data_IF_869595739995
#
_entry.id   IF_869595739995
#
_cell.length_a   1.000
_cell.length_b   1.000
_cell.length_c   1.000
_cell.angle_alpha   90.00
_cell.angle_beta   90.00
_cell.angle_gamma   90.00
#
_symmetry.space_group_name_H-M   'P 1'
#
loop_
_entity.id
_entity.type
_entity.pdbx_description
1 polymer ?
#
# COMPACT_ATOMS: atom_id res chain seq x y z
N UNK A 1 -2.16 23.30 -1.23
CA UNK A 1 -2.58 23.38 -2.57
C UNK A 1 -1.84 22.10 -3.40
N UNK A 2 -0.66 22.28 -3.15
CA UNK A 2 -0.04 21.03 -4.13
C UNK A 2 -0.21 19.67 -3.21
N UNK A 3 -0.02 19.47 -2.56
CA UNK A 3 -0.87 17.77 -1.66
C UNK A 3 -2.13 17.31 -1.87
N UNK A 4 -3.34 18.50 -2.49
CA UNK A 4 -4.37 18.47 -3.31
C UNK A 4 -4.34 17.88 -4.45
N UNK A 5 -3.61 18.75 -5.13
CA UNK A 5 -2.75 18.82 -6.62
C UNK A 5 -2.53 17.50 -7.02
N UNK A 6 -1.10 17.10 -6.25
CA UNK A 6 -0.76 15.60 -6.00
C UNK A 6 -1.96 14.39 -6.01
N UNK A 7 -2.69 14.69 -5.18
CA UNK A 7 -3.48 13.72 -4.76
C UNK A 7 -4.70 13.84 -5.89
N UNK A 8 -5.22 15.09 -6.35
CA UNK A 8 -5.82 15.00 -8.18
C UNK A 8 -5.48 14.18 -9.18
N UNK A 9 -3.96 14.30 -9.27
CA UNK A 9 -3.53 13.41 -10.30
C UNK A 9 -3.38 12.21 -9.62
N UNK A 10 -2.97 11.82 -8.62
CA UNK A 10 -2.88 9.80 -8.26
C UNK A 10 -4.20 9.35 -8.41
N UNK A 11 -5.86 9.94 -7.93
CA UNK A 11 -6.93 9.69 -8.34
C UNK A 11 -7.09 9.82 -10.01
N UNK A 12 -6.77 10.69 -10.78
CA UNK A 12 -6.87 10.56 -12.37
C UNK A 12 -5.95 9.14 -12.64
N UNK A 13 -4.80 8.93 -12.50
CA UNK A 13 -4.13 7.95 -12.58
C UNK A 13 -4.94 7.00 -12.20
N UNK A 14 -5.22 6.76 -11.09
CA UNK A 14 -6.11 5.96 -10.32
C UNK A 14 -7.32 5.33 -11.14
N UNK A 15 -8.04 5.74 -11.23
CA UNK A 15 -9.19 5.92 -12.36
C UNK A 15 -8.97 5.23 -13.83
N UNK A 16 -7.71 6.01 -14.70
CA UNK A 16 -7.48 5.78 -16.37
C UNK A 16 -6.98 3.96 -16.07
N UNK A 17 -6.84 3.31 -14.98
CA UNK A 17 -6.28 2.05 -14.82
C UNK A 17 -7.45 0.99 -14.53
N UNK A 18 -8.73 1.43 -14.54
CA UNK A 18 -10.17 0.36 -14.90
C UNK A 18 -9.61 0.32 -15.91
N UNK A 19 -9.25 0.85 -16.95
CA UNK A 19 -8.88 0.28 -18.23
C UNK A 19 -8.19 -0.93 -18.39
N UNK A 20 -8.31 -2.23 -18.48
CA UNK A 20 -7.65 -2.92 -18.67
C UNK A 20 -5.93 -3.43 -19.84
N UNK A 21 -6.25 -2.22 -20.51
CA UNK A 21 -4.88 -1.98 -21.66
C UNK A 21 -4.10 -1.41 -20.96
N UNK A 22 -4.65 0.01 -20.35
CA UNK A 22 -3.90 1.02 -19.92
C UNK A 22 -3.29 0.64 -18.38
N UNK A 23 -3.57 -0.70 -17.43
CA UNK A 23 -3.67 -1.22 -15.94
C UNK A 23 -2.30 -1.99 -17.15
N UNK A 24 -2.60 -2.76 -18.01
CA UNK A 24 -1.70 -3.70 -18.63
C UNK A 24 0.00 -3.11 -18.89
N UNK A 25 -0.52 -2.12 -19.83
CA UNK A 25 1.16 -1.37 -20.16
C UNK A 25 1.76 -0.28 -19.11
N UNK A 26 1.19 0.29 -18.01
CA UNK A 26 1.50 0.41 -16.79
C UNK A 26 2.40 -0.77 -15.59
N UNK A 27 1.38 -1.64 -15.76
CA UNK A 27 2.07 -2.70 -15.34
C UNK A 27 3.21 -3.29 -15.57
N UNK A 28 3.13 -3.21 -16.84
CA UNK A 28 4.40 -4.32 -17.50
C UNK A 28 5.72 -3.16 -17.43
N UNK A 29 5.76 -1.87 -17.02
CA UNK A 29 6.63 -0.67 -16.67
C UNK A 29 7.72 -1.88 -15.83
N UNK A 30 7.51 -1.79 -15.08
CA UNK A 30 8.00 -2.62 -13.70
C UNK A 30 7.78 -3.98 -13.53
N UNK A 31 7.01 -4.71 -14.02
CA UNK A 31 6.98 -6.21 -13.81
C UNK A 31 8.48 -7.15 -13.40
N UNK A 32 9.38 -7.02 -14.56
CA UNK A 32 10.72 -7.15 -14.89
C UNK A 32 11.87 -6.97 -13.92
N UNK A 33 11.56 -6.19 -12.68
CA UNK A 33 12.15 -5.45 -11.58
C UNK A 33 12.86 -6.73 -11.20
N UNK A 34 14.58 -6.68 -10.91
CA UNK A 34 15.23 -7.84 -9.97
C UNK A 34 15.49 -7.19 -8.83
N UNK A 35 14.55 -7.31 -7.91
CA UNK A 35 14.61 -7.11 -6.59
C UNK A 35 16.35 -8.33 -6.01
N UNK A 36 16.93 -6.83 -5.41
CA UNK A 36 18.01 -7.75 -4.73
C UNK A 36 17.56 -8.80 -3.38
N UNK A 37 19.00 -9.64 -3.05
CA UNK A 37 19.13 -10.73 -2.61
C UNK A 37 18.26 -10.82 -1.51
N UNK A 38 18.75 -9.61 -0.52
CA UNK A 38 18.27 -9.63 0.87
C UNK A 38 16.68 -8.30 0.93
N UNK A 39 16.24 -7.97 0.34
CA UNK A 39 14.47 -7.56 0.29
C UNK A 39 13.77 -8.53 -0.11
N UNK A 40 14.46 -9.43 -0.93
CA UNK A 40 13.71 -10.79 -1.68
C UNK A 40 13.58 -12.02 -0.56
N UNK A 41 14.88 -12.02 0.31
CA UNK A 41 14.27 -13.32 1.24
C UNK A 41 13.40 -12.32 2.49
N UNK A 42 13.63 -11.52 2.76
CA UNK A 42 12.52 -10.57 3.82
C UNK A 42 11.47 -10.61 3.44
N UNK A 43 10.85 -10.02 2.16
CA UNK A 43 9.54 -10.55 1.33
C UNK A 43 9.18 -11.67 1.22
N UNK A 44 9.76 -12.52 0.69
CA UNK A 44 9.36 -14.00 0.79
C UNK A 44 8.78 -14.21 2.01
N UNK A 45 9.73 -14.27 2.95
CA UNK A 45 9.57 -14.50 4.46
C UNK A 45 8.05 -14.29 5.07
N UNK A 46 7.82 -12.65 5.15
CA UNK A 46 6.69 -12.11 5.15
C UNK A 46 5.46 -12.31 4.75
N UNK A 47 5.84 -12.39 3.44
CA UNK A 47 4.07 -12.97 2.84
C UNK A 47 3.98 -14.35 3.12
N UNK A 48 5.20 -15.17 2.98
CA UNK A 48 4.93 -16.65 3.57
C UNK A 48 3.89 -16.91 4.99
N UNK A 49 4.71 -15.80 5.57
CA UNK A 49 4.28 -16.03 7.50
C UNK A 49 2.82 -15.35 7.05
N UNK A 50 2.35 -14.08 6.61
CA UNK A 50 1.10 -13.62 6.29
C UNK A 50 -0.30 -14.70 5.39
N UNK A 51 0.15 -15.55 4.82
CA UNK A 51 -0.28 -16.31 3.86
C UNK A 51 -0.61 -17.90 5.21
N UNK A 52 0.34 -18.03 5.93
CA UNK A 52 0.03 -19.13 6.59
C UNK A 52 -0.84 -18.76 8.11
N UNK A 53 -0.43 -17.26 8.16
CA UNK A 53 -1.73 -17.03 9.75
C UNK A 53 -2.62 -16.41 8.89
N UNK A 54 -3.31 -16.09 8.11
CA UNK A 54 -4.19 -15.87 7.48
C UNK A 54 -4.83 -16.24 6.03
N UNK A 55 -4.51 -17.06 5.74
CA UNK A 55 -4.77 -18.10 4.61
C UNK A 55 -4.41 -17.63 3.37
N UNK A 56 -4.29 -18.24 2.19
CA UNK A 56 -3.74 -17.80 1.04
C UNK A 56 -5.18 -17.27 -0.23
N UNK A 57 -6.25 -17.19 0.49
CA UNK A 57 -8.10 -17.08 -0.02
C UNK A 57 -8.16 -15.38 0.35
N UNK A 58 -7.89 -14.56 -0.55
CA UNK A 58 -8.36 -13.23 -0.30
C UNK A 58 -9.98 -12.85 0.97
N UNK A 59 -9.76 -12.55 1.59
CA UNK A 59 -11.08 -11.88 2.66
C UNK A 59 -10.97 -10.62 3.22
N UNK A 60 -12.20 -10.55 3.74
CA UNK A 60 -12.51 -9.00 4.29
C UNK A 60 -11.30 -8.63 5.80
N UNK A 61 -11.42 -9.84 6.32
CA UNK A 61 -10.19 -10.04 7.35
C UNK A 61 -8.72 -9.84 6.97
N UNK A 62 -8.94 -10.59 5.80
CA UNK A 62 -7.32 -10.88 5.47
C UNK A 62 -6.76 -9.59 5.21
N UNK A 63 -7.43 -8.41 4.13
CA UNK A 63 -7.39 -7.13 3.85
C UNK A 63 -6.88 -6.21 4.90
N UNK A 64 -7.75 -6.42 5.88
CA UNK A 64 -8.09 -5.62 7.05
C UNK A 64 -6.80 -5.57 7.97
N UNK A 65 -5.78 -7.01 7.95
CA UNK A 65 -4.84 -7.11 8.38
C UNK A 65 -3.66 -6.75 7.50
N UNK A 66 -3.78 -6.86 6.59
CA UNK A 66 -2.66 -6.07 5.36
C UNK A 66 -2.62 -4.90 5.14
N UNK A 67 -3.65 -4.24 5.33
CA UNK A 67 -3.97 -2.67 5.47
C UNK A 67 -3.10 -2.01 6.64
N UNK A 68 -3.27 -2.59 7.75
CA UNK A 68 -2.90 -2.24 8.80
C UNK A 68 -0.56 -2.49 8.80
N UNK A 69 -0.69 -2.91 8.19
CA UNK A 69 1.11 -3.59 7.30
C UNK A 69 1.38 -2.57 6.61
N UNK A 70 0.33 -2.23 5.26
CA UNK A 70 0.62 -1.40 4.19
C UNK A 70 1.27 -0.19 4.42
N UNK A 71 0.54 0.78 5.14
CA UNK A 71 0.97 1.91 5.80
C UNK A 71 2.57 2.13 6.08
N UNK A 72 3.14 0.67 6.71
CA UNK A 72 4.47 1.02 7.78
C UNK A 72 5.21 1.81 6.81
N UNK A 73 5.62 0.93 5.83
CA UNK A 73 6.73 1.28 4.91
C UNK A 73 6.87 3.16 4.68
N UNK A 74 5.88 3.66 4.23
CA UNK A 74 5.83 5.06 4.07
C UNK A 74 6.04 5.93 5.42
N UNK A 75 5.81 5.20 6.69
CA UNK A 75 5.81 6.11 7.68
C UNK A 75 7.57 5.78 8.35
N UNK A 76 7.59 4.42 7.33
CA UNK A 76 9.28 4.08 8.19
C UNK A 76 10.37 4.89 7.02
N UNK A 77 9.93 5.43 5.52
CA UNK A 77 10.61 6.48 5.18
C UNK A 77 10.50 7.66 5.59
N UNK A 78 9.13 8.46 5.77
CA UNK A 78 9.02 9.59 6.58
C UNK A 78 10.13 9.46 7.94
N UNK A 79 9.74 8.61 8.93
CA UNK A 79 10.75 8.57 9.75
C UNK A 79 12.50 8.78 9.52
N UNK A 80 12.95 7.48 8.17
CA UNK A 80 14.14 7.83 7.94
C UNK A 80 14.76 8.73 7.26
N UNK A 81 13.61 9.77 6.35
CA UNK A 81 14.07 10.84 6.14
C UNK A 81 13.94 12.26 6.46
N UNK A 82 13.29 12.05 7.90
CA UNK A 82 13.61 13.00 8.85
C UNK A 82 14.65 12.63 9.97
N UNK A 83 15.14 11.45 9.84
CA UNK A 83 16.73 11.36 11.00
C UNK A 83 17.70 12.10 9.83
N UNK A 84 17.58 11.58 8.14
CA UNK A 84 18.87 12.08 7.26
C UNK A 84 19.24 13.30 7.26
N UNK A 85 17.33 14.20 7.11
CA UNK A 85 17.44 15.41 7.05
C UNK A 85 18.32 15.97 8.41
N UNK A 86 17.63 15.35 9.66
CA UNK A 86 18.67 16.23 10.90
C UNK A 86 20.02 15.99 10.81
N UNK A 87 20.34 14.86 10.20
CA UNK A 87 21.87 14.82 10.00
C UNK A 87 22.38 15.23 8.97
N UNK A 88 22.17 16.02 7.83
CA UNK A 88 22.22 16.53 6.49
C UNK A 88 21.66 17.81 6.19
N UNK A 89 21.52 18.26 7.05
CA UNK A 89 20.22 20.08 7.24
C UNK A 89 21.19 20.81 6.30
N UNK A 90 22.42 21.20 6.38
CA UNK A 90 23.01 22.06 6.07
C UNK A 90 23.23 22.02 4.49
N UNK A 91 22.89 20.60 3.57
CA UNK A 91 23.09 19.81 2.29
C UNK A 91 22.01 20.55 1.61
N UNK A 92 21.69 21.36 0.94
CA UNK A 92 20.34 21.87 0.82
C UNK A 92 19.79 20.47 -0.34
N UNK A 93 20.76 20.52 -1.48
CA UNK A 93 20.71 19.64 -2.42
C UNK A 93 19.62 18.02 -1.90
N UNK A 94 20.52 17.51 -0.89
CA UNK A 94 19.97 16.52 -0.34
C UNK A 94 18.82 16.92 0.39
N UNK A 95 18.39 17.86 1.16
CA UNK A 95 17.12 18.29 1.95
C UNK A 95 16.14 17.87 1.00
N UNK A 96 16.53 18.79 -0.15
CA UNK A 96 14.59 18.36 -1.27
C UNK A 96 14.56 17.53 -1.61
N UNK A 97 15.80 16.47 -2.11
CA UNK A 97 15.50 14.95 -2.03
C UNK A 97 14.49 14.24 -1.08
N UNK A 98 15.48 14.47 0.16
CA UNK A 98 14.67 14.17 1.22
C UNK A 98 12.91 14.32 1.54
N UNK A 99 12.97 15.60 1.55
CA UNK A 99 11.63 16.23 1.38
C UNK A 99 10.55 15.69 0.62
N UNK A 100 11.05 16.21 -1.12
CA UNK A 100 10.17 14.74 -1.71
C UNK A 100 9.74 13.26 -1.58
N UNK A 101 10.52 13.00 -1.02
CA UNK A 101 10.07 11.39 -0.70
C UNK A 101 9.24 11.31 0.60
N UNK A 102 9.67 12.40 1.31
CA UNK A 102 8.67 12.30 2.65
C UNK A 102 7.20 13.13 2.03
N UNK A 103 7.08 14.01 1.29
CA UNK A 103 5.69 14.24 0.29
C UNK A 103 5.19 13.24 -0.50
N UNK A 104 5.75 12.39 -0.99
CA UNK A 104 5.31 10.95 -1.30
C UNK A 104 4.95 9.96 -0.39
N UNK A 105 5.47 9.83 0.80
CA UNK A 105 5.27 9.19 1.82
C UNK A 105 4.10 9.58 2.50
N UNK A 106 3.98 10.64 2.57
CA UNK A 106 2.25 11.28 3.26
C UNK A 106 1.38 10.67 2.64
N UNK A 107 1.48 11.36 0.92
CA UNK A 107 0.42 11.12 0.20
C UNK A 107 0.19 9.34 0.06
N UNK A 108 0.85 8.20 0.36
CA UNK A 108 0.73 7.19 0.58
C UNK A 108 0.06 6.75 1.32
N UNK A 109 0.11 7.06 2.50
CA UNK A 109 0.05 6.96 4.30
C UNK A 109 -1.40 7.63 4.11
N UNK A 110 -1.73 8.65 3.71
CA UNK A 110 -3.08 8.63 3.53
C UNK A 110 -3.65 8.22 2.40
N UNK A 111 -3.67 7.70 1.45
CA UNK A 111 -4.43 6.70 0.81
C UNK A 111 -4.15 5.54 1.45
N UNK A 112 -3.57 4.50 1.89
CA UNK A 112 -2.93 3.34 2.92
C UNK A 112 -4.29 3.60 4.23
N UNK A 113 -3.97 4.71 4.44
CA UNK A 113 -5.17 4.95 5.74
C UNK A 113 -6.51 5.01 5.80
N UNK A 114 -7.14 5.66 4.65
CA UNK A 114 -8.42 4.90 3.80
C UNK A 114 -8.85 4.24 3.57
N UNK A 115 -7.73 2.91 3.27
CA UNK A 115 -7.90 1.94 2.81
C UNK A 115 -8.03 1.02 4.09
N UNK A 116 -6.89 1.11 5.03
CA UNK A 116 -7.69 0.36 6.23
C UNK A 116 -8.68 0.94 7.39
N UNK A 117 -9.42 1.92 7.34
CA UNK A 117 -10.14 2.32 7.57
C UNK A 117 -11.78 1.86 7.19
N UNK A 118 -11.42 2.32 5.72
CA UNK A 118 -12.90 1.69 4.81
C UNK A 118 -13.33 0.04 5.55
N UNK A 119 -11.87 -0.19 5.18
CA UNK A 119 -11.69 -1.95 4.53
C UNK A 119 -12.22 -2.63 6.57
N UNK A 120 -12.01 -2.02 7.33
CA UNK A 120 -12.20 -2.47 8.46
C UNK A 120 -13.73 -2.09 9.05
N UNK A 121 -14.06 -1.22 8.60
CA UNK A 121 -15.74 -0.95 8.30
C UNK A 121 -16.27 -2.15 7.86
N UNK A 122 -16.03 -2.49 6.74
CA UNK A 122 -16.48 -3.46 5.67
C UNK A 122 -16.39 -4.80 6.21
N UNK A 123 -15.10 -4.82 7.02
CA UNK A 123 -14.89 -6.42 7.40
C UNK A 123 -16.07 -7.00 8.95
N UNK A 124 -16.11 -5.54 9.42
CA UNK A 124 -16.99 -5.48 10.87
C UNK A 124 -18.17 -6.13 10.07
N UNK A 125 -18.81 -5.47 9.25
CA UNK A 125 -19.92 -5.66 8.51
C UNK A 125 -20.51 -7.30 7.54
N UNK A 126 -19.26 -7.81 7.32
CA UNK A 126 -19.45 -8.98 6.31
C UNK A 126 -18.72 -10.07 7.11
N UNK A 127 -17.71 -10.42 8.63
CA UNK A 127 -16.94 -10.95 9.09
C UNK A 127 -16.93 -10.91 10.07
N UNK A 128 -17.18 -11.92 11.06
CA UNK A 128 -16.73 -12.20 12.29
C UNK A 128 -15.55 -12.66 12.74
N UNK A 129 -15.03 -11.71 13.53
CA UNK A 129 -13.36 -11.50 14.23
C UNK A 129 -13.14 -11.81 15.43
N UNK A 130 -12.33 -13.01 15.65
CA UNK A 130 -11.93 -13.01 16.83
C UNK A 130 -10.85 -12.07 16.96
N UNK A 131 -10.89 -11.30 18.66
CA UNK A 131 -9.99 -10.01 18.78
C UNK A 131 -8.72 -10.22 18.66
N UNK A 132 -8.06 -11.59 19.15
CA UNK A 132 -6.36 -11.75 18.94
C UNK A 132 -5.56 -11.84 17.72
N UNK A 133 -6.22 -12.81 16.57
CA UNK A 133 -5.30 -13.30 15.66
C UNK A 133 -5.47 -11.81 14.57
N UNK A 134 -6.98 -11.11 14.27
CA UNK A 134 -6.92 -10.01 13.86
C UNK A 134 -6.40 -8.45 14.07
N UNK A 135 -6.10 -8.71 15.47
CA UNK A 135 -5.10 -7.31 16.08
C UNK A 135 -4.21 -7.16 16.59
N UNK A 136 -3.39 -8.24 17.16
CA UNK A 136 -2.48 -8.34 17.73
C UNK A 136 -1.20 -8.56 16.70
N UNK A 137 -1.26 -9.86 16.23
CA UNK A 137 -0.42 -10.12 15.08
C UNK A 137 -0.04 -8.92 14.23
N UNK A 138 -1.24 -8.64 13.53
CA UNK A 138 -1.06 -7.71 12.75
C UNK A 138 0.02 -6.15 13.01
N UNK A 139 -0.16 -5.90 14.27
CA UNK A 139 -0.05 -4.62 15.37
C UNK A 139 2.01 -5.80 15.29
N UNK A 140 2.26 -6.70 16.02
CA UNK A 140 3.22 -7.00 15.64
C UNK A 140 4.47 -6.83 14.05
N UNK A 141 3.36 -7.12 13.32
CA UNK A 141 3.74 -7.15 12.08
C UNK A 141 4.45 -5.76 11.62
N UNK A 142 3.71 -5.43 11.78
CA UNK A 142 3.90 -3.72 11.34
C UNK A 142 5.09 -3.22 12.29
N UNK A 143 5.05 -3.76 13.24
CA UNK A 143 6.31 -3.23 14.36
C UNK A 143 7.74 -3.66 13.46
N UNK A 144 8.00 -4.77 13.31
CA UNK A 144 8.94 -5.20 12.89
C UNK A 144 9.25 -4.66 11.56
N UNK A 145 7.76 -5.33 10.43
CA UNK A 145 7.97 -4.64 9.09
C UNK A 145 8.60 -3.02 9.28
N UNK A 146 8.35 -2.35 10.22
CA UNK A 146 8.49 -0.68 10.71
C UNK A 146 10.33 -0.46 10.46
N UNK A 147 10.38 -1.51 11.87
CA UNK A 147 12.13 -1.51 12.12
C UNK A 147 13.03 -1.60 10.40
N UNK A 148 12.54 -2.61 10.12
CA UNK A 148 13.21 -3.32 8.99
C UNK A 148 13.20 -2.23 7.49
N UNK A 149 12.06 -1.73 7.31
CA UNK A 149 12.06 -0.92 6.44
C UNK A 149 12.94 0.37 6.80
N UNK A 150 12.96 0.86 7.97
CA UNK A 150 13.35 1.76 8.41
C UNK A 150 15.00 1.42 7.88
N UNK A 151 15.71 0.38 8.73
CA UNK A 151 17.02 -0.20 8.75
C UNK A 151 17.40 0.13 7.45
N UNK A 152 16.45 -0.81 6.54
CA UNK A 152 16.98 -0.83 5.26
C UNK A 152 17.24 0.69 4.40
N UNK A 153 16.07 1.21 4.52
CA UNK A 153 16.51 2.86 3.49
C UNK A 153 17.55 3.29 4.59
N UNK A 154 18.15 3.60 5.79
CA UNK A 154 19.19 4.30 6.12
C UNK A 154 20.48 3.51 5.90
N UNK A 155 20.67 2.55 5.19
CA UNK A 155 21.64 1.62 5.11
C UNK A 155 21.82 1.45 3.53
N UNK A 156 20.72 1.24 2.74
CA UNK A 156 20.42 1.54 1.00
C UNK A 156 19.10 1.97 1.00
N UNK A 157 18.59 3.04 0.59
CA UNK A 157 16.89 3.16 0.07
C UNK A 157 16.15 1.96 -0.82
N UNK A 158 17.39 1.79 -1.64
CA UNK A 158 16.72 0.63 -2.34
C UNK A 158 16.18 -0.45 -2.03
N UNK A 159 16.79 -0.87 -1.04
CA UNK A 159 16.45 -2.26 -0.38
C UNK A 159 14.98 -2.01 0.06
N UNK A 160 14.87 -0.74 0.88
CA UNK A 160 13.58 -0.60 1.33
C UNK A 160 12.20 -0.37 0.35
N UNK A 161 12.66 0.14 -0.69
CA UNK A 161 11.61 0.12 -1.85
C UNK A 161 11.73 -1.17 -2.54
N UNK A 162 12.25 -1.89 -2.65
CA UNK A 162 12.06 -3.20 -3.16
C UNK A 162 11.27 -3.94 -2.53
N UNK A 163 11.91 -3.61 -1.05
CA UNK A 163 10.63 -4.67 -0.37
C UNK A 163 9.22 -3.83 -0.54
N UNK A 164 9.06 -2.62 -0.41
CA UNK A 164 8.01 -2.58 -0.63
C UNK A 164 7.22 -3.01 -1.85
N UNK A 165 8.17 -2.67 -3.03
CA UNK A 165 7.26 -3.67 -4.44
C UNK A 165 7.11 -4.85 -4.10
N UNK A 166 7.43 -5.51 -3.22
CA UNK A 166 7.22 -7.17 -3.02
C UNK A 166 5.63 -7.20 -2.02
N UNK A 167 5.53 -6.50 -1.42
CA UNK A 167 4.64 -6.27 -0.65
C UNK A 167 2.65 -5.58 -1.51
N UNK A 168 3.17 -4.48 -2.20
CA UNK A 168 2.47 -3.81 -3.16
C UNK A 168 2.37 -5.27 -4.34
N UNK A 169 3.20 -5.58 -5.13
CA UNK A 169 2.54 -6.49 -5.72
C UNK A 169 1.91 -8.01 -5.13
N UNK A 170 2.06 -8.25 -4.41
CA UNK A 170 1.31 -9.15 -3.63
C UNK A 170 -0.24 -8.66 -2.83
N UNK A 171 -0.52 -7.57 -2.86
CA UNK A 171 -1.78 -6.89 -2.76
C UNK A 171 -2.26 -6.68 -3.51
N UNK A 172 -1.93 -6.12 -5.06
CA UNK A 172 -2.25 -5.99 -6.18
C UNK A 172 -3.03 -7.52 -6.68
N UNK A 173 -2.08 -8.61 -6.48
CA UNK A 173 -2.36 -9.89 -6.92
C UNK A 173 -3.44 -10.62 -6.05
N UNK A 174 -3.65 -9.94 -4.98
CA UNK A 174 -4.85 -10.67 -3.92
C UNK A 174 -6.08 -10.05 -4.35
N UNK A 175 -6.17 -8.54 -4.40
CA UNK A 175 -7.00 -7.88 -4.64
C UNK A 175 -7.94 -7.70 -6.15
N UNK A 176 -7.09 -8.50 -7.20
CA UNK A 176 -7.31 -8.64 -8.11
C UNK A 176 -7.92 -10.00 -8.27
N UNK A 177 -7.69 -11.02 -7.54
CA UNK A 177 -8.29 -12.48 -7.31
C UNK A 177 -9.34 -12.44 -6.49
N UNK A 178 -9.74 -11.23 -5.74
CA UNK A 178 -11.02 -10.67 -4.95
C UNK A 178 -11.91 -10.34 -6.06
N UNK A 179 -11.52 -9.74 -6.82
CA UNK A 179 -12.41 -8.96 -7.67
C UNK A 179 -12.90 -9.55 -8.82
N UNK A 180 -12.05 -10.95 -9.48
CA UNK A 180 -12.20 -11.92 -10.48
C UNK A 180 -13.41 -12.74 -9.40
N UNK A 181 -12.86 -13.54 -8.08
CA UNK A 181 -13.88 -14.14 -7.78
C UNK A 181 -14.87 -13.83 -6.92
N UNK A 182 -15.58 -12.52 -6.31
CA UNK A 182 -16.09 -11.66 -5.79
C UNK A 182 -16.87 -10.82 -6.54
N UNK A 183 -16.49 -10.87 -7.48
CA UNK A 183 -16.99 -9.42 -8.56
C UNK A 183 -18.52 -8.97 -8.44
N UNK A 184 -19.39 -10.11 -9.19
CA UNK A 184 -20.66 -10.23 -9.11
C UNK A 184 -21.85 -9.78 -7.63
N UNK A 185 -21.21 -10.29 -6.89
CA UNK A 185 -21.46 -9.95 -5.03
C UNK A 185 -20.82 -9.11 -4.72
N UNK A 186 -19.83 -7.94 -5.34
CA UNK A 186 -19.25 -6.98 -5.00
C UNK A 186 -20.08 -5.79 -5.09
N UNK A 187 -20.51 -5.79 -6.80
CA UNK A 187 -21.24 -4.89 -7.56
C UNK A 187 -22.68 -4.23 -6.90
N UNK A 188 -23.22 -5.64 -6.19
CA UNK A 188 -24.71 -5.54 -5.29
C UNK A 188 -24.93 -4.79 -4.28
N UNK A 189 -23.58 -4.52 -3.28
CA UNK A 189 -23.42 -4.28 -2.17
C UNK A 189 -23.00 -2.62 -2.23
N UNK A 190 -23.94 -1.97 -2.06
CA UNK A 190 -23.67 -0.39 -1.75
C UNK A 190 -22.61 0.26 -0.81
N UNK A 191 -22.04 0.81 -1.36
CA UNK A 191 -20.72 1.47 -0.12
C UNK A 191 -21.24 2.60 0.22
N UNK A 192 -21.24 2.80 1.75
CA UNK A 192 -21.18 4.49 2.50
C UNK A 192 -19.81 4.68 3.44
N UNK A 193 -19.65 5.60 3.79
CA UNK A 193 -18.51 5.67 4.29
C UNK A 193 -18.24 7.39 4.03
N UNK A 194 -18.30 7.96 5.75
CA UNK A 194 -18.13 9.59 5.78
C UNK A 194 -16.49 10.08 5.57
N UNK A 195 -15.60 8.48 5.80
CA UNK A 195 -14.01 8.57 5.67
C UNK A 195 -13.90 8.65 4.50
N UNK A 196 -14.36 7.91 3.04
CA UNK A 196 -14.75 7.80 1.81
C UNK A 196 -14.88 9.50 1.57
N UNK A 197 -15.84 9.86 2.18
CA UNK A 197 -15.97 11.28 1.32
C UNK A 197 -15.48 12.58 2.10
N UNK A 198 -14.85 12.57 2.73
CA UNK A 198 -13.65 13.32 3.56
C UNK A 198 -12.61 12.91 2.60
N UNK A 199 -11.92 12.06 2.71
CA UNK A 199 -10.83 11.74 1.55
C UNK A 199 -10.95 11.89 -0.01
N UNK A 200 -12.41 11.91 -0.49
CA UNK A 200 -12.70 12.50 -1.76
C UNK A 200 -12.77 11.84 -2.69
N UNK A 201 -13.02 10.30 -2.30
CA UNK A 201 -13.50 9.05 -3.08
C UNK A 201 -14.86 8.65 -2.98
N UNK A 202 -15.63 8.46 -4.36
CA UNK A 202 -16.46 8.75 -3.92
C UNK A 202 -17.33 6.94 -4.99
N UNK A 203 -17.15 5.70 -4.30
CA UNK A 203 -17.20 4.45 -5.31
C UNK A 203 -18.80 4.23 -4.93
N UNK A 204 -19.59 3.66 -5.87
CA UNK A 204 -21.04 3.24 -5.79
C UNK A 204 -21.12 2.44 -4.85
N UNK A 205 -20.20 1.31 -5.17
CA UNK A 205 -20.25 0.07 -4.38
C UNK A 205 -18.96 -0.81 -4.27
N UNK A 206 -18.76 -1.75 -2.92
CA UNK A 206 -17.99 -2.79 -2.84
C UNK A 206 -16.70 -2.74 -4.15
N UNK A 207 -17.72 -3.56 -5.33
CA UNK A 207 -16.62 -3.91 -6.32
C UNK A 207 -15.71 -2.16 -6.74
N UNK A 208 -16.58 -1.24 -7.14
CA UNK A 208 -15.60 0.17 -7.46
C UNK A 208 -14.49 0.10 -6.51
N UNK A 209 -14.88 0.10 -4.96
CA UNK A 209 -14.14 0.26 -3.88
C UNK A 209 -12.71 -0.38 -4.07
N UNK A 210 -12.55 -1.56 -4.35
CA UNK A 210 -11.81 -2.92 -4.01
C UNK A 210 -11.11 -2.24 -5.38
N UNK A 211 -11.83 -1.86 -6.51
CA UNK A 211 -11.20 -1.99 -7.72
C UNK A 211 -10.17 -0.46 -7.60
N UNK A 212 -10.66 0.74 -7.01
CA UNK A 212 -9.79 1.51 -6.55
C UNK A 212 -8.51 1.26 -6.01
N UNK A 213 -8.72 0.13 -4.62
CA UNK A 213 -7.85 -0.16 -3.65
C UNK A 213 -6.49 -1.05 -4.60
N UNK A 214 -6.94 -2.02 -5.32
CA UNK A 214 -6.33 -2.42 -6.23
C UNK A 214 -5.41 -1.33 -7.48
N UNK A 215 -6.28 -0.61 -8.17
CA UNK A 215 -5.03 0.11 -8.69
C UNK A 215 -4.38 0.78 -8.05
N UNK A 216 -4.61 1.36 -6.64
CA UNK A 216 -3.93 2.30 -5.90
C UNK A 216 -2.23 0.87 -5.36
N UNK A 217 -2.38 -0.26 -5.05
CA UNK A 217 -1.43 -0.69 -5.03
C UNK A 217 -0.53 -1.28 -6.42
N UNK A 218 -1.21 -1.14 -7.00
CA UNK A 218 -0.12 -1.51 -8.91
C UNK A 218 0.63 0.26 -8.64
N UNK A 219 0.02 1.20 -8.19
CA UNK A 219 1.11 2.68 -8.73
C UNK A 219 1.73 2.66 -7.49
N UNK A 220 1.31 2.04 -6.24
CA UNK A 220 2.65 2.61 -4.95
C UNK A 220 3.70 0.92 -5.36
N UNK A 221 3.00 -0.14 -6.10
CA UNK A 221 4.33 -0.66 -6.11
C UNK A 221 5.62 -0.16 -7.24
N UNK A 222 4.62 0.64 -8.60
CA UNK A 222 5.62 1.00 -9.34
C UNK A 222 6.19 2.37 -9.23
N UNK A 223 6.03 3.04 -8.48
CA UNK A 223 6.49 4.04 -7.68
C UNK A 223 7.54 3.84 -6.99
N UNK A 224 7.62 2.60 -6.33
CA UNK A 224 8.54 1.86 -5.37
C UNK A 224 9.55 2.03 -6.38
N UNK A 225 9.55 1.15 -7.30
CA UNK A 225 10.67 1.39 -8.19
C UNK A 225 11.13 2.69 -9.27
N UNK A 226 10.30 3.22 -9.75
CA UNK A 226 10.61 4.75 -9.78
C UNK A 226 11.60 6.02 -8.77
N UNK A 227 11.27 5.61 -7.64
CA UNK A 227 11.97 6.31 -6.45
C UNK A 227 13.58 5.59 -6.28
N UNK A 228 13.55 4.31 -7.02
CA UNK A 228 15.30 3.55 -7.19
C UNK A 228 15.85 4.39 -8.03
N UNK A 229 15.38 5.15 -8.93
CA UNK A 229 15.75 5.41 -10.61
C UNK A 229 16.66 7.16 -10.58
#
# INVERSE_FOLDING_TARGET
MELRRGNEDLEKLNQSLNDPHVLKAYKQACDHHKVSFLPRILGYSLVWCGNTVYGKEPTYLKFRAVEVIARVPYHSWSCATFTLLTLFYSKEQKAIRLSDVTKYARLAQDNETMHVVVISQLAKKEERAGAIRHIFIPMMFAFFYFLWSYFLYLINPRYSYELNYMFENHAFEQYSKFLETRGEELKKKPIYSEFLSWYGRYPRNQYEFFLSVRNDEIIHRNTSIHEIQ
#
